data_IF_078656540484
#
_entry.id   IF_078656540484
#
_cell.length_a   1.000
_cell.length_b   1.000
_cell.length_c   1.000
_cell.angle_alpha   90.00
_cell.angle_beta   90.00
_cell.angle_gamma   90.00
#
_symmetry.space_group_name_H-M   'P 1'
#
loop_
_entity.id
_entity.type
_entity.pdbx_description
1 polymer ?
#
# COMPACT_ATOMS: atom_id res chain seq x y z
N UNK A 1 -6.90 3.12 -10.50
CA UNK A 1 -7.26 4.31 -9.35
C UNK A 1 -6.91 4.20 -8.43
N UNK A 2 -5.43 4.50 -7.78
CA UNK A 2 -4.94 4.02 -6.54
C UNK A 2 -3.26 3.94 -6.74
N UNK A 3 -2.45 4.09 -5.39
CA UNK A 3 -1.10 3.92 -5.93
C UNK A 3 -0.76 3.42 -4.24
N UNK A 4 -0.47 2.19 -4.05
CA UNK A 4 0.56 2.23 -2.70
C UNK A 4 1.49 0.90 -2.52
N UNK A 5 2.48 1.94 -1.86
CA UNK A 5 3.21 0.86 -1.19
C UNK A 5 3.72 0.29 -0.22
N UNK A 6 4.14 -0.98 -0.07
CA UNK A 6 4.73 -1.97 0.80
C UNK A 6 5.88 -2.70 0.96
N UNK A 7 6.94 -1.64 1.82
CA UNK A 7 8.73 -1.47 1.55
C UNK A 7 8.98 -2.11 2.87
N UNK A 8 10.34 -2.93 2.55
CA UNK A 8 10.71 -3.82 4.17
C UNK A 8 12.25 -3.17 4.23
N UNK A 9 12.28 -2.76 5.40
CA UNK A 9 14.01 -2.34 5.57
C UNK A 9 14.88 -3.40 6.64
N UNK A 10 16.04 -3.64 6.64
CA UNK A 10 16.16 -4.23 7.93
C UNK A 10 15.59 -3.80 9.57
N UNK A 11 15.38 -2.30 9.41
CA UNK A 11 14.89 -1.69 10.70
C UNK A 11 13.67 -2.04 11.06
N UNK A 12 12.59 -2.60 9.71
CA UNK A 12 11.30 -2.43 10.01
C UNK A 12 10.37 -2.39 8.39
N UNK A 13 8.83 -1.96 8.32
CA UNK A 13 8.36 -1.72 7.33
C UNK A 13 7.78 -0.53 7.02
N UNK A 14 7.51 0.42 5.61
CA UNK A 14 7.07 1.34 5.21
C UNK A 14 6.01 0.91 5.08
N UNK A 15 4.38 1.48 5.08
CA UNK A 15 3.76 1.62 4.26
C UNK A 15 2.95 3.00 3.96
N UNK A 16 2.70 3.32 2.67
CA UNK A 16 2.53 4.65 1.94
C UNK A 16 1.53 4.14 1.11
N UNK A 17 -0.09 4.78 1.03
CA UNK A 17 -0.92 4.92 0.00
C UNK A 17 -1.77 6.22 -0.43
N UNK A 18 -2.28 6.49 -1.28
CA UNK A 18 -3.02 7.64 -1.73
C UNK A 18 -4.27 7.61 -1.54
N UNK A 19 -4.62 8.51 -1.41
CA UNK A 19 -7.12 8.24 -1.10
C UNK A 19 -7.68 8.83 -1.83
N UNK A 20 -7.28 8.95 -3.49
CA UNK A 20 -8.04 9.31 -4.75
C UNK A 20 -8.36 8.21 -4.98
N UNK A 21 -9.98 8.44 -5.26
CA UNK A 21 -11.02 7.21 -5.20
C UNK A 21 -11.53 7.81 -6.83
N UNK A 22 -11.90 6.11 -7.63
CA UNK A 22 -12.97 7.13 -8.50
C UNK A 22 -14.18 6.16 -7.84
N UNK A 23 -15.43 7.04 -7.71
CA UNK A 23 -16.63 6.58 -6.85
C UNK A 23 -17.85 6.88 -8.49
N UNK A 24 -17.65 6.61 -9.54
CA UNK A 24 -18.22 6.62 -10.87
C UNK A 24 -17.38 7.69 -11.80
N UNK A 25 -18.30 7.90 -12.96
CA UNK A 25 -17.70 8.79 -14.07
C UNK A 25 -18.30 9.82 -12.95
N UNK A 26 -17.28 10.97 -13.54
CA UNK A 26 -17.00 12.16 -12.70
C UNK A 26 -17.34 12.68 -11.24
N UNK A 27 -16.88 11.41 -10.48
CA UNK A 27 -17.36 11.51 -8.98
C UNK A 27 -15.66 10.99 -8.39
N UNK A 28 -14.41 12.18 -8.16
CA UNK A 28 -13.71 11.90 -7.90
C UNK A 28 -13.96 11.72 -6.22
N UNK A 29 -13.49 10.55 -5.02
CA UNK A 29 -13.54 10.74 -3.35
C UNK A 29 -12.28 10.76 -3.23
N UNK A 30 -12.30 10.95 -1.73
CA UNK A 30 -11.23 10.60 -0.82
C UNK A 30 -11.58 9.43 -0.39
N UNK A 31 -10.98 8.29 -0.74
CA UNK A 31 -11.35 6.85 0.31
C UNK A 31 -9.85 6.67 1.23
N UNK A 32 -10.22 5.56 2.40
CA UNK A 32 -8.91 5.54 3.29
C UNK A 32 -8.75 4.05 2.27
N UNK A 33 -7.50 3.63 1.96
CA UNK A 33 -6.89 2.62 1.35
C UNK A 33 -5.72 1.93 2.33
N UNK A 34 -5.73 2.01 3.38
CA UNK A 34 -4.96 1.52 4.54
C UNK A 34 -5.51 1.17 5.79
N UNK A 35 -5.15 0.08 6.34
CA UNK A 35 -6.01 -0.35 7.51
C UNK A 35 -5.09 -1.34 8.35
N UNK A 36 -5.20 -0.63 9.35
CA UNK A 36 -4.49 -0.92 10.46
C UNK A 36 -5.14 -1.92 11.97
N UNK A 37 -4.41 -3.06 12.07
CA UNK A 37 -4.89 -3.44 13.18
C UNK A 37 -3.88 -4.37 14.29
N UNK A 38 -4.06 -3.65 15.68
CA UNK A 38 -3.14 -4.08 16.32
C UNK A 38 -2.81 -4.86 17.81
N UNK A 39 -2.52 -5.70 18.40
CA UNK A 39 -2.50 -6.34 20.03
C UNK A 39 -0.99 -6.13 20.25
N UNK A 40 -0.68 -4.67 21.07
CA UNK A 40 0.60 -4.24 21.59
C UNK A 40 0.96 -5.28 22.21
N UNK A 41 2.57 -5.52 22.27
CA UNK A 41 3.55 -6.95 22.43
C UNK A 41 2.93 -8.22 21.64
N UNK A 42 2.12 -8.60 20.84
CA UNK A 42 1.81 -9.53 20.47
C UNK A 42 1.95 -9.46 18.59
N UNK A 43 1.22 -8.27 17.70
CA UNK A 43 0.94 -8.36 16.58
C UNK A 43 0.45 -6.98 16.55
N UNK A 44 1.29 -6.67 15.22
CA UNK A 44 0.37 -5.43 14.27
C UNK A 44 0.64 -6.13 12.70
N UNK A 45 -0.55 -5.37 11.78
CA UNK A 45 -1.05 -6.16 10.71
C UNK A 45 -1.84 -4.68 9.88
N UNK A 46 -1.29 -4.67 9.06
CA UNK A 46 -1.42 -3.63 7.80
C UNK A 46 -2.00 -4.22 6.43
N UNK A 47 -2.93 -3.73 6.28
CA UNK A 47 -3.28 -4.07 4.82
C UNK A 47 -3.76 -2.92 4.10
N UNK A 48 -3.11 -2.79 2.27
CA UNK A 48 -3.46 -1.78 1.96
C UNK A 48 -4.38 -2.06 0.33
N UNK A 49 -4.95 -1.57 -0.30
CA UNK A 49 -6.37 -1.55 -0.86
C UNK A 49 -5.99 -0.91 -2.18
N UNK A 50 -6.05 -1.58 -3.40
CA UNK A 50 -6.18 -1.01 -5.02
C UNK A 50 -7.36 -1.96 -5.66
N UNK A 51 -7.93 -1.20 -6.59
CA UNK A 51 -9.10 -1.92 -7.52
C UNK A 51 -10.35 -1.55 -6.93
N UNK A 52 -11.37 -2.17 -7.78
CA UNK A 52 -12.88 -1.96 -7.53
C UNK A 52 -13.17 -1.94 -5.73
N UNK A 53 -13.72 -0.77 -5.41
CA UNK A 53 -13.92 -0.26 -4.47
C UNK A 53 -15.24 -1.21 -3.82
N UNK A 54 -16.05 -1.42 -4.15
CA UNK A 54 -17.12 -2.20 -3.77
C UNK A 54 -16.20 -3.25 -3.36
N UNK A 55 -15.79 -3.80 -4.16
CA UNK A 55 -14.69 -5.47 -3.72
C UNK A 55 -14.13 -5.28 -2.02
N UNK A 56 -12.96 -3.96 -2.39
CA UNK A 56 -12.11 -3.81 -1.46
C UNK A 56 -13.16 -3.44 0.40
N UNK A 57 -14.00 -2.70 0.08
CA UNK A 57 -14.67 -2.40 0.99
C UNK A 57 -15.23 -3.16 1.79
N UNK A 58 -15.32 -4.48 0.93
CA UNK A 58 -16.58 -5.53 1.15
C UNK A 58 -15.74 -6.81 1.85
N UNK A 59 -14.49 -6.78 1.40
CA UNK A 59 -12.82 -7.30 2.21
C UNK A 59 -12.77 -7.07 3.44
N UNK A 60 -12.49 -5.88 3.47
CA UNK A 60 -12.19 -5.19 4.88
C UNK A 60 -13.20 -5.22 6.04
N UNK A 61 -14.92 -5.32 5.27
CA UNK A 61 -16.02 -5.23 6.31
C UNK A 61 -16.09 -6.50 6.73
N UNK A 62 -16.03 -7.63 5.99
CA UNK A 62 -15.73 -9.47 6.06
C UNK A 62 -14.73 -9.10 7.49
N UNK A 63 -13.69 -8.67 7.22
CA UNK A 63 -12.12 -9.04 7.97
C UNK A 63 -12.48 -8.19 9.53
N UNK A 64 -13.02 -7.42 9.44
CA UNK A 64 -13.72 -6.53 10.41
C UNK A 64 -14.47 -7.13 11.45
N UNK A 65 -15.50 -8.14 10.52
CA UNK A 65 -16.70 -8.47 10.89
C UNK A 65 -17.64 -7.42 11.57
N UNK A 66 -18.15 -6.68 10.57
CA UNK A 66 -19.02 -5.26 10.22
C UNK A 66 -20.38 -5.79 10.46
N UNK A 67 -20.78 -6.45 10.42
CA UNK A 67 -22.07 -7.09 10.65
C UNK A 67 -22.47 -7.27 12.13
N UNK A 68 -21.53 -7.50 12.67
CA UNK A 68 -21.78 -7.38 14.19
C UNK A 68 -21.86 -6.09 14.88
N UNK A 69 -22.25 -5.69 15.97
CA UNK A 69 -22.28 -4.59 17.05
C UNK A 69 -20.66 -4.27 17.10
N UNK A 70 -20.46 -3.25 17.30
CA UNK A 70 -18.88 -2.83 17.07
C UNK A 70 -18.11 -3.40 18.54
N UNK A 71 -19.11 -3.38 19.90
CA UNK A 71 -18.36 -4.34 21.06
C UNK A 71 -18.64 -5.73 20.51
N UNK A 72 -19.21 -6.17 19.87
CA UNK A 72 -18.99 -7.93 19.37
C UNK A 72 -18.03 -8.43 18.20
N UNK A 73 -17.57 -7.07 17.70
CA UNK A 73 -16.37 -7.60 16.60
C UNK A 73 -15.00 -8.09 17.20
N UNK A 74 -14.91 -9.38 16.29
CA UNK A 74 -13.64 -9.82 16.96
C UNK A 74 -12.68 -9.95 15.99
N UNK A 75 -12.29 -9.02 14.87
CA UNK A 75 -11.11 -9.59 13.40
C UNK A 75 -10.85 -10.73 13.12
N UNK A 76 -10.88 -11.49 12.45
CA UNK A 76 -10.60 -12.78 12.00
C UNK A 76 -9.30 -12.46 11.62
N UNK A 77 -8.76 -11.91 11.27
CA UNK A 77 -7.13 -11.34 10.93
C UNK A 77 -6.40 -11.44 12.34
N UNK A 78 -7.31 -11.10 13.43
CA UNK A 78 -6.43 -11.02 14.56
C UNK A 78 -6.23 -12.08 15.41
N UNK A 79 -6.98 -13.53 14.60
CA UNK A 79 -7.27 -15.11 15.52
C UNK A 79 -5.68 -15.52 14.85
N UNK A 80 -5.37 -15.02 13.69
CA UNK A 80 -4.32 -15.97 12.97
C UNK A 80 -3.17 -15.89 13.53
N UNK A 81 -2.35 -17.09 13.41
CA UNK A 81 -1.29 -17.67 14.19
C UNK A 81 0.21 -16.99 13.45
N UNK A 82 0.46 -16.79 12.13
CA UNK A 82 1.18 -16.48 11.79
C UNK A 82 0.97 -15.26 10.62
N UNK A 83 1.71 -14.39 9.94
CA UNK A 83 1.47 -13.58 8.66
C UNK A 83 1.10 -14.26 7.76
N UNK A 84 1.72 -15.59 7.24
CA UNK A 84 0.99 -16.29 6.50
C UNK A 84 -0.04 -16.99 6.26
N UNK A 85 -0.45 -17.49 7.33
CA UNK A 85 -1.81 -17.82 7.25
C UNK A 85 -3.08 -16.54 7.32
N UNK A 86 -2.17 -15.07 7.62
CA UNK A 86 -3.15 -13.71 7.35
C UNK A 86 -2.95 -13.44 5.89
N UNK A 87 -2.15 -13.61 4.97
CA UNK A 87 -2.48 -13.96 4.00
C UNK A 87 -3.06 -14.44 2.97
N UNK A 88 -3.15 -15.82 3.81
CA UNK A 88 -4.02 -16.89 3.51
C UNK A 88 -5.86 -16.52 4.04
N UNK A 89 -5.59 -16.03 4.81
CA UNK A 89 -7.26 -16.04 5.01
C UNK A 89 -7.53 -14.24 4.05
N UNK A 90 -6.64 -13.76 4.21
CA UNK A 90 -6.92 -12.72 3.31
C UNK A 90 -7.62 -12.87 1.45
N UNK A 91 -6.80 -13.56 0.67
CA UNK A 91 -6.56 -14.58 -0.50
C UNK A 91 -8.06 -15.12 -0.77
N UNK A 92 -8.41 -15.86 0.29
CA UNK A 92 -9.37 -16.59 0.67
C UNK A 92 -10.97 -15.73 0.85
N UNK A 93 -10.72 -14.97 1.24
CA UNK A 93 -11.91 -13.80 1.50
C UNK A 93 -11.61 -12.72 0.24
N UNK A 94 -10.69 -12.57 -0.17
CA UNK A 94 -10.96 -11.26 -1.66
C UNK A 94 -11.41 -12.84 -2.63
N UNK A 95 -11.15 -13.75 -2.86
CA UNK A 95 -11.52 -15.04 -3.51
C UNK A 95 -13.22 -14.89 -3.95
N UNK A 96 -13.83 -14.99 -2.30
CA UNK A 96 -14.91 -15.18 -2.22
C UNK A 96 -16.21 -13.83 -2.59
N UNK A 97 -15.52 -12.66 -2.11
CA UNK A 97 -15.97 -11.10 -2.40
C UNK A 97 -16.38 -11.47 -3.66
N UNK A 98 -15.22 -11.66 -4.38
CA UNK A 98 -14.97 -11.53 -6.04
C UNK A 98 -16.10 -12.57 -6.85
N UNK A 99 -16.33 -13.76 -6.35
CA UNK A 99 -17.02 -14.65 -6.44
C UNK A 99 -18.28 -14.56 -6.47
N UNK A 100 -18.64 -13.65 -5.40
CA UNK A 100 -20.09 -13.59 -4.78
C UNK A 100 -20.51 -12.05 -5.46
N UNK A 101 -19.69 -11.75 -6.32
CA UNK A 101 -19.65 -10.23 -7.13
C UNK A 101 -20.22 -10.35 -8.56
N UNK A 102 -19.63 -11.71 -9.41
CA UNK A 102 -19.93 -12.05 -10.24
C UNK A 102 -20.81 -13.22 -10.66
N UNK A 103 -22.32 -13.11 -10.54
CA UNK A 103 -23.24 -13.63 -10.92
C UNK A 103 -23.20 -14.86 -12.47
N UNK A 104 -22.92 -15.95 -12.38
CA UNK A 104 -22.76 -17.13 -13.45
C UNK A 104 -23.19 -16.70 -14.66
N UNK A 105 -22.02 -16.19 -15.64
CA UNK A 105 -21.94 -16.70 -17.14
C UNK A 105 -21.55 -15.01 -17.82
N UNK A 106 -21.02 -13.87 -17.11
CA UNK A 106 -20.37 -13.24 -17.81
C UNK A 106 -18.82 -12.58 -17.51
N UNK A 107 -18.48 -12.12 -18.68
CA UNK A 107 -16.56 -12.22 -18.67
C UNK A 107 -16.43 -10.90 -17.44
N UNK A 108 -17.62 -10.20 -16.27
CA UNK A 108 -17.29 -9.21 -16.15
C UNK A 108 -16.91 -9.40 -14.71
N UNK A 109 -15.56 -10.54 -14.29
CA UNK A 109 -14.99 -10.75 -13.78
C UNK A 109 -13.76 -9.61 -13.49
N UNK A 110 -13.43 -9.48 -14.76
CA UNK A 110 -12.56 -8.40 -14.61
C UNK A 110 -13.21 -7.17 -13.88
N UNK A 111 -13.98 -6.44 -13.47
CA UNK A 111 -14.56 -5.69 -13.33
C UNK A 111 -14.54 -4.99 -11.69
N UNK A 112 -14.51 -6.76 -11.23
CA UNK A 112 -14.35 -7.05 -9.58
C UNK A 112 -13.30 -7.12 -9.16
N UNK A 113 -11.67 -6.99 -10.06
CA UNK A 113 -10.81 -7.52 -9.22
C UNK A 113 -10.08 -5.97 -8.25
N UNK A 114 -9.57 -6.55 -6.96
CA UNK A 114 -8.70 -5.73 -6.52
C UNK A 114 -7.48 -6.92 -6.08
N UNK A 115 -6.38 -6.19 -5.73
CA UNK A 115 -4.76 -6.44 -5.88
C UNK A 115 -5.02 -5.83 -4.02
N UNK A 116 -4.21 -6.72 -3.29
CA UNK A 116 -4.00 -6.48 -1.78
C UNK A 116 -2.58 -6.14 -1.62
N UNK A 117 -2.30 -5.44 -0.51
CA UNK A 117 -1.08 -5.55 0.31
C UNK A 117 -1.14 -6.35 1.80
N UNK A 118 -0.63 -7.01 2.24
CA UNK A 118 -0.71 -7.35 3.63
C UNK A 118 0.53 -7.56 4.11
N UNK A 119 1.42 -6.73 5.66
CA UNK A 119 2.14 -6.69 5.74
C UNK A 119 2.04 -6.28 7.72
N UNK A 120 2.91 -7.00 8.14
CA UNK A 120 3.54 -6.69 9.72
C UNK A 120 4.19 -7.48 9.85
N UNK A 121 3.68 -8.21 11.10
CA UNK A 121 4.93 -8.98 12.29
C UNK A 121 3.77 -9.06 13.43
N UNK A 122 3.85 -10.75 13.32
CA UNK A 122 3.20 -11.50 15.03
C UNK A 122 4.58 -12.17 15.38
N UNK A 123 4.50 -11.81 16.69
CA UNK A 123 5.28 -12.40 18.00
C UNK A 123 5.58 -13.72 17.27
N UNK A 124 7.36 -13.80 17.34
CA UNK A 124 7.72 -15.76 17.05
C UNK A 124 8.17 -15.13 15.08
N UNK A 125 7.49 -14.31 14.50
CA UNK A 125 7.90 -13.86 13.18
C UNK A 125 9.04 -12.78 13.37
N UNK A 126 9.05 -12.55 11.69
CA UNK A 126 9.39 -11.53 10.83
C UNK A 126 8.85 -10.60 10.34
N UNK A 127 9.33 -9.06 10.19
CA UNK A 127 8.66 -8.28 9.44
C UNK A 127 8.13 -8.83 8.15
N UNK A 128 7.34 -9.29 7.39
CA UNK A 128 6.57 -9.31 6.28
C UNK A 128 5.66 -8.68 5.39
N UNK A 129 5.58 -8.67 4.23
CA UNK A 129 4.64 -8.30 3.47
C UNK A 129 4.61 -9.51 2.44
N UNK A 130 3.30 -9.22 1.87
CA UNK A 130 2.74 -10.46 0.91
C UNK A 130 1.92 -9.28 -0.14
N UNK A 131 1.93 -9.53 -1.19
CA UNK A 131 0.94 -9.16 -2.25
C UNK A 131 0.06 -10.11 -2.64
N UNK A 132 -1.04 -10.06 -2.33
CA UNK A 132 -2.44 -10.88 -2.83
C UNK A 132 -2.99 -10.44 -4.35
N UNK A 133 -3.09 -11.29 -4.64
CA UNK A 133 -3.86 -11.45 -6.15
C UNK A 133 -5.37 -11.38 -6.13
N UNK A 134 -6.09 -10.62 -7.26
CA UNK A 134 -7.37 -10.99 -7.30
C UNK A 134 -7.66 -12.84 -6.97
N UNK A 135 -7.18 -13.55 -7.66
CA UNK A 135 -7.30 -14.98 -7.63
C UNK A 135 -6.86 -15.78 -6.14
N UNK A 136 -6.52 -14.82 -4.96
CA UNK A 136 -6.35 -15.27 -3.66
C UNK A 136 -4.84 -15.91 -3.33
N UNK A 137 -3.70 -16.08 -4.54
CA UNK A 137 -2.99 -16.21 -4.05
C UNK A 137 -2.10 -15.16 -4.22
N UNK A 138 -0.67 -15.49 -3.38
CA UNK A 138 0.16 -14.48 -3.53
C UNK A 138 1.39 -14.68 -2.95
N UNK A 139 2.39 -13.23 -3.20
CA UNK A 139 3.23 -13.73 -3.36
C UNK A 139 4.16 -12.73 -1.88
N UNK A 140 5.26 -13.21 -1.59
CA UNK A 140 6.31 -12.84 -0.61
C UNK A 140 7.32 -11.89 -0.78
N UNK A 141 7.79 -10.66 -0.34
CA UNK A 141 8.98 -9.93 -0.26
C UNK A 141 10.06 -10.55 0.08
N UNK A 142 11.18 -10.20 -0.88
CA UNK A 142 12.57 -11.36 -0.35
C UNK A 142 13.67 -9.83 -0.29
N UNK A 143 14.61 -10.55 -0.13
CA UNK A 143 15.56 -9.60 -0.09
C UNK A 143 16.28 -8.88 -1.33
N UNK A 144 15.75 -9.39 -2.70
CA UNK A 144 15.69 -9.54 -3.64
C UNK A 144 14.64 -8.43 -4.26
N UNK A 145 13.37 -8.67 -3.77
CA UNK A 145 12.27 -7.60 -4.16
C UNK A 145 11.93 -7.28 -2.84
N UNK A 146 12.19 -6.19 -2.06
CA UNK A 146 11.99 -5.58 -0.95
C UNK A 146 11.44 -5.25 -0.55
N UNK A 147 9.77 -4.56 -1.84
CA UNK A 147 8.65 -4.32 -1.86
C UNK A 147 7.80 -4.54 -2.90
N UNK A 148 6.83 -3.85 -2.49
CA UNK A 148 5.22 -4.30 -3.54
C UNK A 148 4.61 -3.23 -3.64
N UNK A 149 4.08 -3.22 -5.07
CA UNK A 149 3.41 -1.76 -5.37
C UNK A 149 2.14 -2.36 -5.71
N UNK A 150 0.99 -2.15 -5.47
CA UNK A 150 -0.48 -2.18 -6.39
C UNK A 150 -0.77 -0.63 -6.71
N UNK A 151 -1.92 -0.95 -7.89
CA UNK A 151 -2.72 0.14 -8.56
C UNK A 151 -1.51 0.42 -9.69
N UNK A 152 -1.56 1.99 -9.72
CA UNK A 152 -0.47 2.67 -10.55
C UNK A 152 0.86 2.95 -10.45
N UNK A 153 1.33 1.57 -10.44
CA UNK A 153 2.66 1.48 -10.03
C UNK A 153 3.96 1.49 -11.06
N UNK A 154 3.79 2.00 -12.30
CA UNK A 154 4.59 1.88 -13.18
C UNK A 154 5.54 3.66 -12.92
N UNK A 155 5.07 4.48 -12.90
CA UNK A 155 5.48 6.13 -13.08
C UNK A 155 6.34 5.98 -12.10
N UNK A 156 6.02 5.71 -10.14
CA UNK A 156 6.75 5.70 -9.39
C UNK A 156 7.75 4.66 -8.68
N UNK A 157 7.78 3.69 -9.95
CA UNK A 157 8.78 2.82 -9.62
C UNK A 157 10.67 2.65 -9.96
N UNK A 158 10.93 3.32 -10.95
CA UNK A 158 11.89 3.96 -11.49
C UNK A 158 13.04 4.32 -10.31
N UNK A 159 12.75 4.92 -9.51
CA UNK A 159 12.86 5.61 -8.16
C UNK A 159 13.61 4.66 -6.43
N UNK A 160 12.27 4.14 -7.23
CA UNK A 160 12.46 3.01 -5.81
C UNK A 160 13.68 1.89 -6.43
N UNK A 161 13.82 1.40 -7.44
CA UNK A 161 14.69 0.63 -8.37
C UNK A 161 15.91 1.39 -8.11
N UNK A 162 16.44 2.34 -8.02
CA UNK A 162 17.76 2.95 -8.16
C UNK A 162 17.96 3.85 -6.85
N UNK A 163 17.19 3.78 -6.01
CA UNK A 163 17.73 4.61 -4.57
C UNK A 163 17.53 3.93 -3.11
N UNK A 164 16.36 2.95 -3.58
CA UNK A 164 16.24 1.77 -2.47
C UNK A 164 17.32 1.31 -1.67
N UNK A 165 17.75 1.79 -0.76
CA UNK A 165 18.85 1.20 0.41
C UNK A 165 17.60 -0.09 1.66
N UNK A 166 18.76 -0.76 1.78
CA UNK A 166 17.94 -1.93 2.81
C UNK A 166 18.02 -0.74 4.43
N UNK A 167 19.04 -0.60 4.66
CA UNK A 167 19.66 0.24 6.03
C UNK A 167 18.65 2.01 5.98
N UNK A 168 18.16 2.30 4.88
CA UNK A 168 17.45 3.53 4.98
C UNK A 168 16.65 3.79 6.73
N UNK A 169 16.93 5.43 6.98
CA UNK A 169 15.91 5.42 8.14
C UNK A 169 14.94 5.72 7.61
N UNK A 170 13.82 5.86 8.30
CA UNK A 170 12.53 5.81 8.03
C UNK A 170 12.17 7.21 7.35
N UNK A 171 12.84 8.15 7.73
CA UNK A 171 12.91 9.52 7.06
C UNK A 171 12.98 9.72 5.74
N UNK A 172 14.53 9.10 5.78
CA UNK A 172 14.80 8.99 4.05
C UNK A 172 13.98 7.79 3.49
N UNK A 173 13.59 6.78 3.80
CA UNK A 173 12.51 5.88 3.02
C UNK A 173 11.22 6.30 2.89
N UNK A 174 10.10 7.90 3.80
CA UNK A 174 9.44 8.60 3.41
C UNK A 174 10.06 9.29 2.53
N UNK A 175 10.72 9.94 2.44
CA UNK A 175 11.15 10.49 1.57
C UNK A 175 11.25 9.92 0.18
N UNK A 176 11.80 9.02 -0.25
CA UNK A 176 12.26 8.20 -1.04
C UNK A 176 11.01 7.68 -1.74
N UNK A 177 9.93 7.85 -1.19
CA UNK A 177 8.35 7.44 -1.28
C UNK A 177 7.45 8.80 -1.83
N UNK A 178 7.70 9.82 -1.17
CA UNK A 178 7.31 10.44 -1.91
C UNK A 178 7.80 11.24 -3.03
N UNK A 179 8.81 10.91 -3.09
CA UNK A 179 9.82 10.88 -4.68
C UNK A 179 8.68 10.76 -6.19
N UNK A 180 8.57 8.89 -5.59
CA UNK A 180 8.28 7.80 -6.20
C UNK A 180 6.58 8.68 -6.63
N UNK A 181 5.37 9.22 -4.94
CA UNK A 181 3.94 8.82 -5.59
C UNK A 181 3.86 10.72 -6.06
N UNK A 182 5.23 11.71 -6.13
CA UNK A 182 5.20 12.93 -6.65
C UNK A 182 5.68 12.46 -8.12
N UNK A 183 6.20 11.32 -8.63
CA UNK A 183 6.15 11.17 -10.49
C UNK A 183 5.23 11.07 -10.49
N UNK A 184 4.47 9.68 -10.26
CA UNK A 184 2.82 9.27 -9.99
C UNK A 184 2.09 9.88 -10.52
N UNK A 185 1.97 11.27 -9.15
CA UNK A 185 0.82 12.11 -9.62
C UNK A 185 0.84 13.13 -10.88
N UNK A 186 2.25 13.49 -11.06
CA UNK A 186 2.07 14.42 -12.20
C UNK A 186 2.43 13.75 -13.40
N UNK A 187 1.89 12.22 -13.30
CA UNK A 187 1.96 11.70 -14.56
C UNK A 187 0.25 10.95 -15.11
N UNK A 188 -0.33 10.78 -13.81
CA UNK A 188 -1.86 10.00 -13.72
C UNK A 188 -2.38 10.96 -12.72
N UNK A 189 -3.90 11.24 -13.38
CA UNK A 189 -4.44 12.05 -12.24
C UNK A 189 -5.00 11.34 -11.43
N UNK A 190 -5.61 9.92 -11.55
CA UNK A 190 -5.63 8.94 -10.52
C UNK A 190 -5.38 8.56 -9.46
N UNK A 191 -4.16 9.13 -9.24
CA UNK A 191 -3.69 8.90 -8.03
C UNK A 191 -3.91 10.47 -7.44
N UNK A 192 -3.46 10.60 -6.21
CA UNK A 192 -3.81 11.90 -5.15
C UNK A 192 -3.36 11.87 -3.78
N UNK A 193 -3.13 13.13 -3.59
CA UNK A 193 -3.23 13.50 -2.32
C UNK A 193 -4.97 13.50 -2.00
N UNK A 194 -4.90 13.55 0.20
CA UNK A 194 -3.63 12.56 0.67
C UNK A 194 -3.31 11.60 0.79
N UNK A 195 -1.96 11.39 1.16
CA UNK A 195 -1.56 10.16 1.29
C UNK A 195 -1.44 9.70 2.69
N UNK A 196 -1.56 8.73 3.16
CA UNK A 196 -1.63 7.90 4.38
C UNK A 196 -0.39 7.07 4.62
N UNK A 197 0.48 7.22 5.57
CA UNK A 197 1.76 6.65 6.23
C UNK A 197 1.90 6.38 7.27
N UNK A 198 2.12 4.44 7.63
CA UNK A 198 2.71 3.86 8.42
C UNK A 198 3.83 3.39 8.61
N UNK A 199 4.64 3.57 9.75
CA UNK A 199 5.68 3.19 10.27
C UNK A 199 5.68 2.06 11.44
N UNK A 200 6.28 1.01 11.00
CA UNK A 200 6.37 -0.23 12.42
C UNK A 200 7.88 -0.30 12.20
N UNK A 201 8.44 -0.75 13.24
CA UNK A 201 9.58 -1.19 14.06
C UNK A 201 9.94 -2.16 14.06
N UNK A 202 10.58 -3.07 13.57
CA UNK A 202 10.82 -4.16 14.09
C UNK A 202 10.91 -4.99 15.38
N UNK A 203 9.98 -5.75 15.77
CA UNK A 203 9.43 -6.17 17.03
C UNK A 203 8.85 -5.49 17.50
N UNK A 204 8.67 -4.23 17.57
CA UNK A 204 7.78 -3.28 18.77
C UNK A 204 6.48 -3.64 18.84
N UNK A 205 5.95 -4.44 17.79
CA UNK A 205 3.93 -5.07 17.74
C UNK A 205 3.09 -3.79 17.98
N UNK A 206 3.91 -2.70 17.61
CA UNK A 206 2.60 -1.49 17.70
C UNK A 206 3.34 -0.31 16.90
N UNK A 207 2.42 0.60 15.95
CA UNK A 207 2.65 1.84 15.36
C UNK A 207 3.79 2.36 15.76
N UNK A 208 4.73 2.43 15.26
CA UNK A 208 5.79 3.19 15.55
C UNK A 208 5.35 4.79 15.43
N UNK A 209 4.58 5.09 13.89
CA UNK A 209 4.62 6.16 13.67
C UNK A 209 2.65 5.82 12.60
N UNK A 210 2.18 6.78 12.66
CA UNK A 210 1.18 7.10 11.74
C UNK A 210 1.42 8.47 11.15
N UNK A 211 1.37 8.69 10.48
CA UNK A 211 1.20 10.42 9.66
C UNK A 211 0.59 10.67 8.11
N UNK A 212 0.06 11.57 8.22
CA UNK A 212 -0.95 11.66 6.88
C UNK A 212 -0.08 13.29 5.78
N UNK A 213 0.29 12.99 4.97
CA UNK A 213 0.35 14.37 3.90
C UNK A 213 -0.24 14.92 3.29
N UNK A 214 -1.08 16.48 3.82
CA UNK A 214 -2.18 16.91 3.08
C UNK A 214 -1.28 17.51 2.02
N UNK A 215 -2.61 17.97 1.13
CA UNK A 215 -2.54 18.75 -0.15
C UNK A 215 -1.73 19.72 0.26
N UNK A 216 -1.36 20.70 0.98
CA UNK A 216 -0.63 21.65 1.42
C UNK A 216 0.67 21.60 2.43
N UNK A 217 1.00 20.56 2.43
CA UNK A 217 2.36 19.64 2.96
C UNK A 217 3.09 20.75 2.66
N UNK A 218 4.02 21.75 3.42
CA UNK A 218 5.40 22.75 3.04
C UNK A 218 6.51 21.26 2.73
N UNK A 219 6.60 20.19 3.46
CA UNK A 219 8.07 19.31 3.26
C UNK A 219 7.62 18.82 2.17
N UNK A 220 6.49 18.50 1.80
CA UNK A 220 6.37 17.70 0.33
C UNK A 220 6.34 18.43 -0.75
N UNK A 221 5.89 20.04 -0.88
CA UNK A 221 6.07 20.71 -1.43
C UNK A 221 7.56 21.24 -1.58
N UNK A 222 8.27 20.98 -0.94
CA UNK A 222 9.71 22.10 -0.86
C UNK A 222 10.28 20.36 -1.44
N UNK A 223 10.14 19.33 -1.52
CA UNK A 223 10.97 18.07 -1.75
C UNK A 223 10.22 17.73 -3.50
N UNK A 224 9.09 18.06 -3.43
CA UNK A 224 8.62 17.56 -5.15
C UNK A 224 9.42 18.80 -5.82
N UNK A 225 9.39 20.23 -5.32
CA UNK A 225 9.89 21.36 -6.26
C UNK A 225 11.66 20.85 -6.21
N UNK A 226 12.43 20.71 -5.69
CA UNK A 226 13.82 20.28 -5.15
C UNK A 226 13.80 19.28 -6.30
N UNK A 227 13.03 18.47 -5.99
CA UNK A 227 13.57 17.09 -6.93
C UNK A 227 13.12 17.70 -8.39
N UNK A 228 12.47 17.99 -9.02
CA UNK A 228 12.07 18.93 -10.34
C UNK A 228 13.13 19.83 -10.79
N UNK A 229 13.79 20.21 -10.28
CA UNK A 229 15.29 21.38 -10.13
C UNK A 229 16.47 20.31 -10.16
N UNK A 230 16.36 19.50 -9.35
CA UNK A 230 17.50 18.53 -9.14
C UNK A 230 17.65 17.58 -10.76
N UNK A 231 16.64 17.36 -11.30
CA UNK A 231 17.10 16.39 -12.11
C UNK A 231 16.88 17.21 -13.77
N UNK A 232 16.41 18.59 -13.68
CA UNK A 232 16.82 19.95 -14.70
C UNK A 232 18.15 19.74 -14.79
N UNK A 233 18.99 19.97 -13.39
CA UNK A 233 20.03 20.25 -13.86
C UNK A 233 21.44 18.96 -13.92
N UNK A 234 20.73 17.74 -13.38
CA UNK A 234 21.36 16.71 -13.84
C UNK A 234 20.90 15.97 -15.30
N UNK A 235 19.78 16.58 -15.92
CA UNK A 235 19.83 16.60 -17.51
C UNK A 235 20.87 17.30 -18.00
N UNK A 236 21.04 18.73 -17.64
CA UNK A 236 21.62 19.44 -17.99
C UNK A 236 23.14 19.09 -18.39
N UNK A 237 23.87 18.24 -17.29
CA UNK A 237 24.86 18.46 -16.85
C UNK A 237 25.21 16.93 -17.79
N UNK A 238 24.58 16.18 -18.69
CA UNK A 238 24.57 14.93 -19.38
C UNK A 238 25.55 15.82 -20.64
N UNK A 239 26.19 14.32 -21.14
CA UNK A 239 27.15 14.75 -22.74
C UNK A 239 25.73 14.86 -23.53
N UNK A 240 26.28 15.68 -24.84
CA UNK A 240 25.13 16.02 -25.92
C UNK A 240 25.19 14.83 -26.51
N UNK A 241 24.83 13.82 -26.91
CA UNK A 241 25.02 13.03 -28.23
C UNK A 241 24.96 13.68 -29.62
N UNK A 242 26.54 13.46 -29.98
CA UNK A 242 26.55 14.06 -31.64
C UNK A 242 26.03 12.63 -32.14
N UNK A 243 24.93 13.77 -33.59
CA UNK A 243 24.19 13.34 -34.54
C UNK A 243 25.14 12.95 -35.93
#
# INVERSE_FOLDING_TARGET
MTYCVGLRLNRGLVFMSDTRTNAGVDNFSMTRKMFTWQAPGDRMITIMTAGNLATTQSLISLLEERSKSAADRDPSIMREPTMFQVARLVGATLQEVIAYSSPLGDTSGQHFRATVIVGGQIKGGVPTVFMVYPEGNFVEVTEETPFFQIGETKYGKPILVRAYDADMTFEDTVKLLLVSFDSTVKSNLSVGLPFDIVLYEKDSFEIHKRARVEADDPVYHQISSGWGNALREAFVSLPTYKL
#
